data_IF_515688842407
#
_entry.id   IF_515688842407
#
_cell.length_a   1.000
_cell.length_b   1.000
_cell.length_c   1.000
_cell.angle_alpha   90.00
_cell.angle_beta   90.00
_cell.angle_gamma   90.00
#
_symmetry.space_group_name_H-M   'P 1'
#
loop_
_entity.id
_entity.type
_entity.pdbx_description
1 polymer ?
#
# COMPACT_ATOMS: atom_id res chain seq x y z
N UNK A 1 19.10 23.23 -45.47
CA UNK A 1 17.98 24.27 -44.68
C UNK A 1 16.59 23.15 -43.99
N UNK A 2 16.73 22.03 -43.97
CA UNK A 2 15.88 21.41 -43.34
C UNK A 2 16.52 20.35 -41.66
N UNK A 3 17.87 21.04 -41.18
CA UNK A 3 18.21 20.62 -39.85
C UNK A 3 17.26 21.67 -39.01
N UNK A 4 16.76 22.84 -38.88
CA UNK A 4 16.27 23.40 -37.47
C UNK A 4 14.86 23.49 -37.18
N UNK A 5 14.35 22.44 -38.32
CA UNK A 5 13.07 22.13 -38.21
C UNK A 5 12.74 21.05 -36.73
N UNK A 6 13.73 20.30 -36.66
CA UNK A 6 13.84 18.91 -35.68
C UNK A 6 13.77 19.52 -34.11
N UNK A 7 14.36 20.95 -33.65
CA UNK A 7 14.75 21.46 -32.54
C UNK A 7 13.38 21.82 -31.88
N UNK A 8 12.46 22.49 -32.50
CA UNK A 8 10.99 22.52 -31.78
C UNK A 8 10.42 21.42 -31.60
N UNK A 9 10.10 20.86 -32.23
CA UNK A 9 9.37 19.16 -31.87
C UNK A 9 9.83 18.61 -30.91
N UNK A 10 11.16 18.70 -30.36
CA UNK A 10 12.05 17.94 -29.18
C UNK A 10 11.57 18.76 -28.20
N UNK A 11 11.34 19.92 -27.92
CA UNK A 11 11.11 21.35 -26.93
C UNK A 11 9.44 20.85 -26.51
N UNK A 12 8.95 20.00 -26.95
CA UNK A 12 7.18 20.16 -27.20
C UNK A 12 6.66 18.72 -26.61
N UNK A 13 8.16 17.59 -26.66
CA UNK A 13 7.82 16.40 -25.46
C UNK A 13 8.25 16.89 -24.54
N UNK A 14 9.10 17.44 -24.43
CA UNK A 14 9.32 18.00 -22.49
C UNK A 14 8.45 18.73 -21.47
N UNK A 15 7.38 19.40 -22.66
CA UNK A 15 5.95 20.20 -22.13
C UNK A 15 5.05 19.41 -21.22
N UNK A 16 4.79 17.93 -21.75
CA UNK A 16 3.99 16.91 -20.92
C UNK A 16 4.38 16.95 -19.68
N UNK A 17 4.48 17.73 -18.67
CA UNK A 17 5.21 17.72 -17.28
C UNK A 17 4.93 15.75 -16.52
N UNK A 18 5.57 14.72 -16.76
CA UNK A 18 5.49 13.43 -16.44
C UNK A 18 6.20 14.00 -15.45
N UNK A 19 5.87 13.44 -14.38
CA UNK A 19 6.25 13.38 -13.00
C UNK A 19 6.20 12.44 -12.57
N UNK A 20 7.52 11.42 -12.38
CA UNK A 20 7.60 10.52 -11.49
C UNK A 20 6.50 10.03 -10.81
N UNK A 21 5.55 8.99 -10.53
CA UNK A 21 4.81 8.55 -9.01
C UNK A 21 5.71 8.64 -8.05
N UNK A 22 5.67 8.83 -7.13
CA UNK A 22 6.83 9.17 -5.73
C UNK A 22 7.59 10.36 -5.61
N UNK A 23 7.71 11.01 -6.55
CA UNK A 23 8.58 12.06 -6.73
C UNK A 23 7.68 13.49 -6.26
N UNK A 24 6.63 13.20 -6.33
CA UNK A 24 5.51 14.21 -6.01
C UNK A 24 4.79 14.95 -4.89
N UNK A 25 5.56 15.64 -3.85
CA UNK A 25 5.18 15.53 -2.53
C UNK A 25 3.43 15.98 -2.17
N UNK A 26 2.86 16.69 -2.77
CA UNK A 26 0.98 16.29 -3.03
C UNK A 26 0.80 14.81 -2.89
N UNK A 27 1.38 14.00 -3.69
CA UNK A 27 1.24 12.16 -3.59
C UNK A 27 1.31 12.03 -2.89
N UNK A 28 2.51 11.98 -2.41
CA UNK A 28 3.50 11.32 -1.15
C UNK A 28 4.03 12.14 0.14
N UNK A 29 3.07 13.00 0.63
CA UNK A 29 3.59 13.99 1.83
C UNK A 29 4.72 13.59 2.30
N UNK A 30 5.35 13.91 3.37
CA UNK A 30 6.75 13.97 4.30
C UNK A 30 5.84 13.14 5.37
N UNK A 31 6.99 12.43 6.18
CA UNK A 31 6.14 11.89 7.36
C UNK A 31 6.05 13.26 8.32
N UNK A 32 4.88 13.19 9.29
CA UNK A 32 5.35 14.13 10.21
C UNK A 32 6.03 14.33 11.30
N UNK A 33 6.47 13.12 11.74
CA UNK A 33 7.47 12.34 12.49
C UNK A 33 8.49 12.08 12.27
N UNK A 34 9.45 12.04 12.91
CA UNK A 34 11.09 11.47 12.32
C UNK A 34 11.07 9.75 12.68
N UNK A 35 10.97 9.81 14.14
CA UNK A 35 11.19 8.64 14.46
C UNK A 35 9.84 7.56 14.70
N UNK A 36 9.35 6.52 14.97
CA UNK A 36 8.17 5.82 15.13
C UNK A 36 8.23 4.27 15.45
N UNK A 37 6.96 4.08 15.98
CA UNK A 37 6.97 2.87 16.34
C UNK A 37 5.89 2.36 15.73
N UNK A 38 6.16 0.59 15.56
CA UNK A 38 4.75 -0.11 15.37
C UNK A 38 4.77 -1.25 15.85
N UNK A 39 3.26 -1.04 16.10
CA UNK A 39 2.40 -2.35 16.11
C UNK A 39 1.61 -2.97 15.27
N UNK A 40 2.42 -3.50 14.94
CA UNK A 40 2.08 -4.10 13.29
C UNK A 40 0.90 -5.54 13.26
N UNK A 41 1.08 -6.50 14.08
CA UNK A 41 0.90 -7.86 14.00
C UNK A 41 1.44 -8.08 12.87
N UNK A 42 0.51 -8.83 11.68
CA UNK A 42 1.19 -9.75 10.45
C UNK A 42 1.73 -8.99 9.58
N UNK A 43 1.36 -7.31 10.13
CA UNK A 43 1.55 -6.14 8.88
C UNK A 43 2.97 -5.48 9.80
N UNK A 44 3.55 -5.61 10.74
CA UNK A 44 5.09 -5.23 11.32
C UNK A 44 6.04 -4.79 10.20
N UNK A 45 6.54 -6.43 9.77
CA UNK A 45 7.67 -5.86 8.49
C UNK A 45 7.22 -5.48 7.75
N UNK A 46 5.94 -5.02 7.42
CA UNK A 46 5.48 -4.44 5.95
C UNK A 46 5.23 -3.41 6.61
N UNK A 47 5.04 -2.51 7.41
CA UNK A 47 4.55 -1.13 7.55
C UNK A 47 6.43 -0.80 8.32
N UNK A 48 7.04 -1.43 8.78
CA UNK A 48 8.56 -0.69 8.93
C UNK A 48 9.84 -0.57 7.72
N UNK A 49 9.22 -1.82 6.81
CA UNK A 49 10.18 -1.50 5.82
C UNK A 49 9.63 -0.37 4.51
N UNK A 50 7.97 0.15 4.99
CA UNK A 50 7.59 1.30 4.51
C UNK A 50 8.02 2.39 5.05
N UNK A 51 8.30 2.76 6.31
CA UNK A 51 8.84 4.00 6.96
C UNK A 51 9.84 4.04 6.77
N UNK A 52 11.21 3.02 6.96
CA UNK A 52 12.29 2.97 6.49
C UNK A 52 12.41 3.88 4.89
N UNK A 53 11.77 2.40 4.14
CA UNK A 53 11.88 3.71 2.77
C UNK A 53 11.37 5.15 2.67
N UNK A 54 10.81 5.84 3.35
CA UNK A 54 10.39 7.62 4.03
C UNK A 54 11.32 8.04 4.49
N UNK A 55 12.65 7.51 5.00
CA UNK A 55 13.46 7.74 5.82
C UNK A 55 12.87 8.06 7.11
N UNK A 56 11.84 7.59 7.58
CA UNK A 56 11.90 7.20 9.02
C UNK A 56 13.19 6.24 10.15
N UNK A 57 12.90 6.46 10.96
CA UNK A 57 13.62 5.97 12.18
C UNK A 57 12.79 4.99 12.83
N UNK A 58 13.14 3.65 13.13
CA UNK A 58 12.42 2.83 14.05
C UNK A 58 13.06 3.00 15.42
N UNK A 59 12.07 3.18 16.43
CA UNK A 59 12.63 2.95 17.90
C UNK A 59 10.78 2.86 18.05
N UNK A 60 11.13 1.46 19.15
CA UNK A 60 10.04 1.29 20.38
C UNK A 60 10.10 1.81 20.97
N UNK A 61 11.08 2.02 22.06
CA UNK A 61 11.37 3.00 22.95
C UNK A 61 10.98 4.39 23.27
N UNK A 62 11.40 5.29 22.15
CA UNK A 62 12.01 6.63 22.22
C UNK A 62 11.25 6.90 20.96
N UNK A 63 10.16 6.58 20.71
CA UNK A 63 9.27 6.90 19.07
C UNK A 63 8.54 8.29 19.28
N UNK A 64 8.69 9.50 18.76
CA UNK A 64 7.78 10.15 18.72
C UNK A 64 6.24 9.72 18.56
N UNK A 65 5.81 9.04 17.51
CA UNK A 65 4.43 8.59 17.54
C UNK A 65 4.60 7.01 16.99
N UNK A 66 3.77 6.52 17.34
CA UNK A 66 2.96 4.58 16.94
C UNK A 66 2.45 4.90 16.39
N UNK A 67 2.44 3.60 15.63
CA UNK A 67 0.99 3.54 14.64
C UNK A 67 0.77 1.89 14.83
N UNK A 68 -0.77 1.91 15.55
CA UNK A 68 -1.18 0.42 16.02
C UNK A 68 -2.22 0.22 14.80
N UNK A 69 -1.86 -0.96 14.61
CA UNK A 69 -2.88 -1.85 13.47
C UNK A 69 -3.76 -2.24 14.59
N UNK A 70 -5.47 -2.49 14.78
CA UNK A 70 -6.15 -2.57 15.45
C UNK A 70 -7.14 -3.22 15.22
N UNK A 71 -7.08 -4.13 13.65
CA UNK A 71 -8.02 -4.94 13.16
C UNK A 71 -7.26 -5.52 11.63
N UNK A 72 -7.84 -6.81 11.43
CA UNK A 72 -6.86 -7.22 10.17
C UNK A 72 -7.84 -8.42 9.96
N UNK A 73 -8.84 -8.30 8.59
CA UNK A 73 -9.40 -8.84 8.08
C UNK A 73 -9.21 -9.62 6.93
N UNK A 74 -9.19 -10.79 6.53
CA UNK A 74 -9.24 -11.41 5.04
C UNK A 74 -10.82 -12.23 4.71
N UNK A 75 -10.70 -12.21 3.40
CA UNK A 75 -12.02 -12.45 3.07
C UNK A 75 -11.86 -12.79 1.55
N UNK A 76 -11.86 -14.41 1.00
CA UNK A 76 -12.10 -15.04 0.28
C UNK A 76 -13.05 -15.43 -0.51
N UNK A 77 -13.97 -14.77 -1.51
CA UNK A 77 -15.77 -15.00 -1.67
C UNK A 77 -15.45 -14.81 -3.57
N UNK A 78 -16.42 -16.49 -3.98
CA UNK A 78 -16.53 -16.85 -5.16
C UNK A 78 -17.05 -15.65 -6.11
N UNK A 79 -16.46 -14.90 -6.56
CA UNK A 79 -16.73 -13.77 -7.78
C UNK A 79 -17.22 -14.11 -9.11
N UNK A 80 -16.53 -15.34 -9.98
CA UNK A 80 -17.14 -16.05 -11.12
C UNK A 80 -17.44 -17.04 -11.33
N UNK A 81 -18.56 -17.42 -11.76
CA UNK A 81 -18.72 -19.20 -12.10
C UNK A 81 -18.99 -19.46 -13.66
N UNK A 82 -18.60 -20.29 -14.05
CA UNK A 82 -18.85 -20.96 -15.24
C UNK A 82 -20.11 -20.83 -15.59
N UNK A 83 -20.77 -21.89 -17.02
CA UNK A 83 -21.96 -22.24 -17.48
C UNK A 83 -22.51 -22.95 -16.91
N UNK A 84 -21.39 -24.01 -16.34
CA UNK A 84 -21.71 -25.38 -15.42
C UNK A 84 -21.58 -25.10 -13.64
N UNK A 85 -21.53 -23.93 -13.50
CA UNK A 85 -21.50 -23.73 -12.12
C UNK A 85 -20.43 -24.36 -11.49
N UNK A 86 -18.95 -23.77 -12.20
CA UNK A 86 -17.57 -24.14 -11.57
C UNK A 86 -17.09 -22.99 -11.23
N UNK A 87 -16.34 -22.66 -10.52
CA UNK A 87 -15.87 -21.81 -9.68
C UNK A 87 -14.75 -21.35 -10.79
N UNK A 88 -14.67 -20.29 -11.63
CA UNK A 88 -13.52 -19.72 -12.15
C UNK A 88 -12.69 -18.94 -11.47
N UNK A 89 -13.24 -17.74 -10.48
CA UNK A 89 -12.31 -16.55 -10.05
C UNK A 89 -12.82 -16.77 -8.54
N UNK A 90 -11.81 -16.40 -7.97
CA UNK A 90 -12.26 -15.95 -6.44
C UNK A 90 -11.25 -14.26 -6.57
N UNK A 91 -12.29 -13.86 -5.57
CA UNK A 91 -12.09 -12.40 -5.05
C UNK A 91 -11.63 -12.09 -3.43
N UNK A 92 -10.24 -11.78 -3.47
CA UNK A 92 -9.65 -11.83 -2.40
C UNK A 92 -9.66 -10.12 -1.78
N UNK A 93 -9.74 -10.19 -0.38
CA UNK A 93 -10.02 -8.65 0.23
C UNK A 93 -9.42 -9.01 1.41
N UNK A 94 -8.09 -7.76 1.72
CA UNK A 94 -8.28 -7.62 3.05
C UNK A 94 -8.09 -6.33 3.74
N UNK A 95 -8.43 -5.96 4.14
CA UNK A 95 -9.27 -5.10 5.17
C UNK A 95 -8.32 -4.81 6.72
N UNK A 96 -7.58 -3.51 6.46
CA UNK A 96 -6.89 -3.15 8.16
C UNK A 96 -7.39 -1.73 8.48
N UNK A 97 -7.93 -1.85 9.71
CA UNK A 97 -8.04 -0.52 10.40
C UNK A 97 -6.75 -1.15 11.32
N UNK A 98 -6.09 0.47 10.93
CA UNK A 98 -5.74 1.33 12.05
C UNK A 98 -5.42 2.98 12.39
N UNK A 99 -4.44 3.03 13.54
CA UNK A 99 -4.85 4.40 14.33
C UNK A 99 -3.10 4.95 14.55
N UNK A 100 -2.95 5.87 14.46
CA UNK A 100 -1.45 6.66 14.83
C UNK A 100 -2.04 7.08 16.33
N UNK A 101 -1.08 7.43 16.96
CA UNK A 101 -0.62 8.06 18.39
C UNK A 101 0.53 9.10 18.65
N UNK A 102 0.34 10.05 19.44
CA UNK A 102 1.50 10.00 20.04
C UNK A 102 1.55 10.51 21.37
N UNK A 103 1.95 9.41 22.24
CA UNK A 103 1.74 9.46 23.80
C UNK A 103 0.54 8.26 23.75
N UNK A 104 -0.33 9.17 24.63
CA UNK A 104 -1.76 9.03 25.05
C UNK A 104 -2.93 9.54 24.05
N UNK A 105 -2.76 10.65 23.03
CA UNK A 105 -3.56 11.23 22.17
C UNK A 105 -3.15 10.46 20.48
N UNK A 106 -4.29 10.42 20.28
CA UNK A 106 -4.51 9.98 18.55
C UNK A 106 -4.63 11.01 18.00
N UNK A 107 -3.56 10.59 16.67
CA UNK A 107 -3.65 11.01 15.46
C UNK A 107 -4.62 11.34 14.44
N UNK A 108 -5.34 12.07 14.07
CA UNK A 108 -6.36 12.35 13.28
C UNK A 108 -7.03 10.71 13.49
N UNK A 109 -7.95 10.81 12.52
CA UNK A 109 -9.12 9.74 12.60
C UNK A 109 -8.54 8.29 11.75
N UNK A 110 -9.26 6.87 12.31
CA UNK A 110 -8.61 5.66 12.25
C UNK A 110 -8.62 5.57 10.61
N UNK A 111 -7.35 4.99 9.89
CA UNK A 111 -7.25 4.48 8.95
C UNK A 111 -7.87 3.45 8.65
N UNK A 112 -9.01 2.82 7.60
CA UNK A 112 -9.43 2.37 6.61
C UNK A 112 -8.89 2.08 5.90
N UNK A 113 -8.04 0.54 5.28
CA UNK A 113 -7.23 0.10 4.36
C UNK A 113 -7.92 -0.59 3.46
N UNK A 114 -8.43 -0.65 2.27
CA UNK A 114 -8.84 -1.96 1.79
C UNK A 114 -8.46 -2.70 0.36
N UNK A 115 -7.36 -3.64 0.35
CA UNK A 115 -7.37 -4.06 -0.63
C UNK A 115 -8.05 -5.23 -1.32
N UNK A 116 -7.80 -5.79 -2.78
CA UNK A 116 -8.83 -6.47 -3.37
C UNK A 116 -7.46 -6.70 -5.06
N UNK A 117 -7.81 -8.77 -4.40
CA UNK A 117 -7.29 -8.81 -5.66
C UNK A 117 -8.40 -9.82 -6.12
N UNK A 118 -7.94 -10.64 -7.44
CA UNK A 118 -8.45 -11.62 -8.19
C UNK A 118 -7.52 -12.93 -8.02
N UNK A 119 -8.12 -13.84 -7.98
CA UNK A 119 -7.37 -15.03 -8.27
C UNK A 119 -8.38 -16.08 -9.09
N UNK A 120 -7.27 -16.25 -10.36
CA UNK A 120 -7.93 -17.07 -11.61
C UNK A 120 -7.59 -18.45 -10.68
N UNK A 121 -9.15 -19.31 -10.54
CA UNK A 121 -8.90 -20.91 -10.34
C UNK A 121 -9.43 -21.81 -11.31
N UNK A 122 -9.10 -22.82 -11.12
CA UNK A 122 -8.35 -24.23 -11.80
C UNK A 122 -8.82 -25.44 -11.17
N UNK A 123 -9.21 -26.26 -10.90
CA UNK A 123 -9.86 -27.34 -10.59
C UNK A 123 -8.41 -28.74 -10.84
N UNK A 124 -8.26 -28.30 -12.18
CA UNK A 124 -6.80 -29.06 -12.77
C UNK A 124 -5.23 -28.47 -12.29
N UNK A 125 -5.29 -27.47 -11.78
CA UNK A 125 -4.25 -26.66 -11.08
C UNK A 125 -3.85 -26.60 -9.51
N UNK A 126 -4.67 -27.31 -8.76
CA UNK A 126 -4.83 -26.77 -7.09
C UNK A 126 -3.58 -26.15 -6.72
N UNK A 127 -2.21 -27.29 -6.74
CA UNK A 127 -1.14 -26.97 -6.00
C UNK A 127 -0.58 -25.56 -6.66
N UNK A 128 -0.62 -25.84 -7.60
CA UNK A 128 -0.13 -23.80 -8.77
C UNK A 128 -0.79 -22.86 -7.99
N UNK A 129 -2.43 -22.92 -7.49
CA UNK A 129 -2.80 -22.27 -7.00
C UNK A 129 -3.20 -21.46 -5.68
N UNK A 130 -2.58 -22.55 -5.03
CA UNK A 130 -2.17 -22.30 -3.46
C UNK A 130 -1.42 -21.53 -3.80
N UNK A 131 -0.24 -21.61 -3.95
CA UNK A 131 0.92 -21.05 -4.16
C UNK A 131 0.83 -19.21 -4.71
N UNK A 132 0.25 -19.38 -5.73
CA UNK A 132 -0.52 -17.95 -6.21
C UNK A 132 -1.14 -17.37 -5.38
N UNK A 133 -2.20 -17.96 -4.92
CA UNK A 133 -2.90 -17.04 -3.27
C UNK A 133 -1.98 -16.70 -2.16
N UNK A 134 -1.17 -17.65 -2.23
CA UNK A 134 -0.28 -17.09 -0.73
C UNK A 134 0.97 -15.89 -1.36
N UNK A 135 1.00 -16.06 -2.51
CA UNK A 135 1.76 -14.58 -3.29
C UNK A 135 1.17 -13.85 -3.04
N UNK A 136 -0.36 -13.67 -3.55
CA UNK A 136 -1.11 -12.54 -3.56
C UNK A 136 -1.51 -11.84 -2.01
N UNK A 137 -2.00 -13.05 -1.48
CA UNK A 137 -1.87 -12.42 0.15
C UNK A 137 -0.75 -11.91 0.61
N UNK A 138 0.70 -11.94 0.05
CA UNK A 138 1.84 -11.40 0.49
C UNK A 138 1.96 -10.04 -0.31
N UNK A 139 1.51 -9.60 -1.26
CA UNK A 139 1.78 -8.41 -2.25
C UNK A 139 0.48 -7.50 -1.57
N UNK A 140 -0.83 -8.05 -1.64
CA UNK A 140 -1.69 -7.18 -1.05
C UNK A 140 -1.29 -6.51 0.85
N UNK A 141 -0.54 -7.48 1.38
CA UNK A 141 -0.09 -7.01 2.75
C UNK A 141 1.04 -5.76 2.94
N UNK A 142 1.99 -5.64 1.38
CA UNK A 142 2.68 -4.67 1.26
C UNK A 142 2.02 -3.46 0.53
N UNK A 143 1.24 -3.41 0.19
CA UNK A 143 0.28 -2.55 -0.97
C UNK A 143 -0.60 -2.19 0.67
N UNK A 144 -1.40 -2.87 1.31
CA UNK A 144 -2.17 -2.18 2.64
C UNK A 144 -0.84 -1.59 3.12
N UNK A 145 0.46 -1.96 3.46
CA UNK A 145 1.23 -1.13 4.77
C UNK A 145 1.87 -0.04 3.69
N UNK A 146 1.87 0.36 2.40
CA UNK A 146 2.44 1.44 1.81
C UNK A 146 1.36 2.06 1.93
N UNK A 147 -0.04 2.05 1.35
CA UNK A 147 -1.58 2.75 1.75
C UNK A 147 -1.87 3.28 3.22
N UNK A 148 -1.19 2.27 4.01
CA UNK A 148 -1.35 3.04 5.31
C UNK A 148 -0.22 4.13 5.49
N UNK A 149 1.35 3.72 5.24
CA UNK A 149 2.25 4.57 5.29
C UNK A 149 1.69 5.74 4.74
N UNK A 150 1.45 5.81 3.68
CA UNK A 150 1.33 7.25 2.85
C UNK A 150 0.34 8.20 3.37
N UNK A 151 -1.01 7.44 4.26
CA UNK A 151 -1.65 8.31 4.71
C UNK A 151 -1.33 8.37 5.83
N UNK A 152 -0.08 7.79 6.83
CA UNK A 152 0.20 8.55 7.83
C UNK A 152 0.67 9.59 7.55
N UNK A 153 1.54 10.14 6.10
CA UNK A 153 1.88 11.47 5.73
C UNK A 153 0.99 12.72 5.81
N UNK A 154 -0.17 12.41 5.71
CA UNK A 154 -1.12 13.60 5.67
C UNK A 154 -1.77 14.06 7.47
N UNK A 155 -1.10 13.53 8.03
CA UNK A 155 -1.05 13.44 9.50
C UNK A 155 -0.61 14.89 10.10
N UNK A 156 -1.30 15.53 10.64
CA UNK A 156 -1.05 17.23 11.23
C UNK A 156 0.18 16.84 12.46
N UNK A 157 1.43 17.24 12.12
CA UNK A 157 2.56 17.53 13.21
C UNK A 157 1.59 18.65 14.60
N UNK A 158 1.56 17.68 15.82
CA UNK A 158 0.76 18.67 16.58
C UNK A 158 1.81 18.98 18.10
#
# INVERSE_FOLDING_TARGET
MKKYLMLPFLLLLAACGFRLAGSDPALNPPLPYQTWAVQGHELQQNIETELLRRHAKLDSAFADAIVKVTDIQTNKNIQTLNLSGTVTEYRLELKVAAQAWRGEKALGEPMMITVYRTLDYSDSEILGKQEEEAQLWADMRVDAARQLVRRLGYLKAE
#
